data_IF_344463636600
#
_entry.id   IF_344463636600
#
_cell.length_a   1.000
_cell.length_b   1.000
_cell.length_c   1.000
_cell.angle_alpha   90.00
_cell.angle_beta   90.00
_cell.angle_gamma   90.00
#
_symmetry.space_group_name_H-M   'P 1'
#
loop_
_entity.id
_entity.type
_entity.pdbx_description
1 polymer ?
#
# COMPACT_ATOMS: atom_id res chain seq x y z
N UNK A 1 -17.49 -6.88 6.40
CA UNK A 1 -16.60 -6.94 6.99
C UNK A 1 -15.43 -5.39 7.79
N UNK A 2 -15.87 -6.70 9.06
CA UNK A 2 -15.42 -5.23 10.57
C UNK A 2 -14.11 -5.06 10.43
N UNK A 3 -13.73 -3.94 11.60
CA UNK A 3 -12.68 -3.58 11.67
C UNK A 3 -11.14 -3.82 12.07
N UNK A 4 -11.69 -5.17 12.88
CA UNK A 4 -11.08 -6.64 13.52
C UNK A 4 -10.78 -7.56 12.07
N UNK A 5 -11.50 -7.66 11.51
CA UNK A 5 -11.64 -8.85 9.73
C UNK A 5 -10.55 -8.52 8.80
N UNK A 6 -10.07 -7.25 8.86
CA UNK A 6 -9.87 -6.41 7.97
C UNK A 6 -8.76 -6.16 8.57
N UNK A 7 -8.22 -6.10 10.19
CA UNK A 7 -6.83 -6.00 10.61
C UNK A 7 -5.98 -7.21 10.40
N UNK A 8 -7.08 -8.35 10.51
CA UNK A 8 -6.70 -9.95 10.44
C UNK A 8 -6.16 -10.10 9.13
N UNK A 9 -6.94 -9.46 8.00
CA UNK A 9 -6.66 -9.61 6.92
C UNK A 9 -5.61 -8.98 6.49
N UNK A 10 -4.99 -7.86 6.95
CA UNK A 10 -4.11 -6.89 7.00
C UNK A 10 -2.75 -7.37 7.14
N UNK A 11 -2.84 -8.58 8.14
CA UNK A 11 -1.41 -8.82 9.15
C UNK A 11 -1.68 -10.63 8.91
N UNK A 12 -2.13 -10.96 8.01
CA UNK A 12 -1.88 -12.62 8.17
C UNK A 12 -0.63 -12.80 7.14
N UNK A 13 0.55 -13.88 7.31
CA UNK A 13 1.08 -14.12 6.12
C UNK A 13 1.75 -14.18 5.23
N UNK A 14 2.33 -13.42 3.85
CA UNK A 14 2.14 -13.59 2.81
C UNK A 14 3.45 -13.54 2.16
N UNK A 15 3.57 -13.73 1.28
CA UNK A 15 4.96 -14.07 0.31
C UNK A 15 4.55 -13.69 -1.17
N UNK A 16 5.91 -12.80 -1.66
CA UNK A 16 5.54 -12.15 -3.05
C UNK A 16 5.67 -13.33 -4.51
N UNK A 17 4.79 -13.65 -5.17
CA UNK A 17 4.53 -14.46 -6.10
C UNK A 17 5.22 -13.76 -7.43
N UNK A 18 4.82 -12.66 -7.72
CA UNK A 18 4.87 -11.82 -8.77
C UNK A 18 5.40 -10.48 -8.66
N UNK A 19 5.92 -9.85 -9.49
CA UNK A 19 6.29 -8.48 -9.58
C UNK A 19 6.44 -8.04 -11.05
N UNK A 20 5.75 -7.10 -11.43
CA UNK A 20 5.42 -5.97 -12.84
C UNK A 20 5.94 -4.72 -13.06
N UNK A 21 6.35 -4.70 -13.28
CA UNK A 21 7.91 -5.34 -14.01
C UNK A 21 8.86 -6.33 -12.86
N UNK A 22 9.63 -7.01 -13.51
CA UNK A 22 10.07 -8.26 -12.58
C UNK A 22 11.45 -6.81 -11.79
N UNK A 23 11.98 -6.59 -12.67
CA UNK A 23 13.20 -5.54 -12.22
C UNK A 23 12.60 -4.29 -12.42
N UNK A 24 13.23 -3.46 -11.15
CA UNK A 24 12.71 -2.09 -11.28
C UNK A 24 11.21 -1.62 -11.34
N UNK A 25 10.96 -0.42 -11.52
CA UNK A 25 9.92 0.05 -11.69
C UNK A 25 9.67 0.21 -13.69
N UNK A 26 8.02 0.55 -13.94
CA UNK A 26 8.29 1.32 -15.04
C UNK A 26 7.24 2.53 -15.24
N UNK A 27 8.19 3.27 -15.87
CA UNK A 27 7.37 4.72 -16.43
C UNK A 27 6.05 4.76 -17.07
N UNK A 28 5.37 5.47 -16.65
CA UNK A 28 3.86 5.72 -16.91
C UNK A 28 3.04 6.78 -16.32
N UNK A 29 2.23 7.68 -17.27
CA UNK A 29 2.05 9.05 -16.76
C UNK A 29 2.50 9.57 -16.04
N UNK A 30 3.91 10.05 -16.06
CA UNK A 30 4.34 10.82 -15.03
C UNK A 30 5.25 10.02 -13.65
N UNK A 31 4.52 8.62 -13.61
CA UNK A 31 5.06 7.69 -12.55
C UNK A 31 5.70 6.64 -12.65
N UNK A 32 7.36 6.85 -11.91
CA UNK A 32 7.66 5.26 -12.11
C UNK A 32 6.59 4.20 -10.97
N UNK A 33 5.99 3.21 -11.44
CA UNK A 33 5.26 1.95 -10.95
C UNK A 33 5.52 0.80 -10.85
N UNK A 34 5.24 -0.13 -9.78
CA UNK A 34 5.35 -1.43 -10.29
C UNK A 34 4.32 -2.29 -9.33
N UNK A 35 3.32 -3.36 -9.81
CA UNK A 35 2.76 -4.11 -9.36
C UNK A 35 3.13 -5.59 -8.97
N UNK A 36 2.59 -5.73 -7.28
CA UNK A 36 3.15 -6.65 -6.60
C UNK A 36 1.82 -8.14 -6.42
N UNK A 37 2.29 -9.32 -7.03
CA UNK A 37 1.07 -10.18 -6.43
C UNK A 37 1.34 -10.89 -5.32
N UNK A 38 0.61 -11.17 -4.29
CA UNK A 38 1.08 -11.49 -3.02
C UNK A 38 -0.12 -13.12 -3.11
N UNK A 39 0.77 -14.46 -2.41
CA UNK A 39 -0.09 -15.32 -1.46
C UNK A 39 0.14 -15.69 0.15
N UNK A 40 -1.39 -16.33 0.17
CA UNK A 40 -1.07 -16.19 1.61
C UNK A 40 -1.92 -17.61 1.90
N UNK A 41 -1.03 -18.63 2.36
CA UNK A 41 -1.14 -19.72 2.52
C UNK A 41 -2.80 -20.12 3.38
N UNK A 42 -3.10 -18.94 4.02
CA UNK A 42 -4.64 -19.50 4.67
C UNK A 42 -5.31 -19.06 4.18
N UNK A 43 -5.38 -17.81 3.03
CA UNK A 43 -6.55 -16.85 2.27
C UNK A 43 -6.30 -17.25 0.25
N UNK A 44 -5.58 -17.89 0.06
CA UNK A 44 -5.15 -18.47 -1.49
C UNK A 44 -4.47 -17.36 -2.56
N UNK A 45 -4.26 -18.23 -3.40
CA UNK A 45 -3.37 -17.54 -4.50
C UNK A 45 -4.40 -15.90 -5.16
N UNK A 46 -4.09 -14.63 -5.45
CA UNK A 46 -4.28 -13.80 -6.16
C UNK A 46 -5.50 -12.99 -5.53
N UNK A 47 -5.07 -13.26 -3.98
CA UNK A 47 -6.81 -12.59 -3.03
C UNK A 47 -5.84 -11.10 -2.96
N UNK A 48 -4.30 -11.34 -2.63
CA UNK A 48 -3.77 -9.91 -2.18
C UNK A 48 -2.71 -9.34 -3.82
N UNK A 49 -3.17 -8.08 -3.48
CA UNK A 49 -1.70 -7.15 -4.76
C UNK A 49 -1.72 -5.99 -3.94
N UNK A 50 -0.53 -5.87 -4.64
CA UNK A 50 0.21 -4.08 -4.17
C UNK A 50 0.26 -3.59 -5.55
N UNK A 51 -0.17 -2.40 -5.45
CA UNK A 51 0.63 -1.42 -6.23
C UNK A 51 1.17 -0.27 -5.63
N UNK A 52 2.70 -0.05 -6.46
CA UNK A 52 3.25 1.10 -5.78
C UNK A 52 3.99 1.93 -6.78
N UNK A 53 3.78 3.42 -6.33
CA UNK A 53 3.62 4.51 -7.43
C UNK A 53 4.36 5.69 -6.76
N UNK A 54 5.00 6.30 -7.73
CA UNK A 54 6.13 7.51 -7.16
C UNK A 54 6.35 8.29 -8.42
N UNK A 55 5.70 9.80 -8.40
CA UNK A 55 5.61 10.72 -8.84
C UNK A 55 7.22 11.02 -9.32
N UNK A 56 6.88 11.30 -10.61
CA UNK A 56 9.24 11.72 -11.51
C UNK A 56 9.52 12.54 -10.72
N UNK A 57 8.79 13.92 -10.92
CA UNK A 57 9.18 15.09 -10.57
C UNK A 57 9.40 15.13 -9.34
N UNK A 58 7.78 14.80 -8.20
CA UNK A 58 7.95 15.39 -6.78
C UNK A 58 8.46 13.52 -6.17
N UNK A 59 9.09 13.03 -5.88
CA UNK A 59 9.99 11.38 -5.72
C UNK A 59 9.04 11.44 -3.84
N UNK A 60 9.20 12.34 -3.28
CA UNK A 60 7.85 12.49 -2.01
C UNK A 60 6.69 12.24 -2.02
N UNK A 61 6.51 12.39 -3.29
CA UNK A 61 4.81 12.25 -3.92
C UNK A 61 5.03 10.68 -4.25
N UNK A 62 4.63 9.85 -3.29
CA UNK A 62 4.58 8.37 -3.49
C UNK A 62 3.22 7.65 -3.24
N UNK A 63 3.18 6.95 -3.50
CA UNK A 63 1.67 5.65 -2.84
C UNK A 63 2.05 3.92 -2.79
N UNK A 64 2.03 3.76 -1.93
CA UNK A 64 2.13 1.90 -1.61
C UNK A 64 0.71 1.30 -0.73
N UNK A 65 -0.05 0.67 -1.42
CA UNK A 65 -0.96 0.32 -0.82
C UNK A 65 -1.33 -1.37 -1.06
N UNK A 66 -1.93 -1.86 -0.15
CA UNK A 66 -2.58 -3.17 -0.17
C UNK A 66 -4.12 -2.86 -0.50
N UNK A 67 -4.14 -3.92 -1.90
CA UNK A 67 -5.88 -4.56 -2.20
C UNK A 67 -5.93 -5.85 -1.80
N UNK A 68 -7.06 -6.09 -1.42
CA UNK A 68 -8.00 -6.86 -1.65
C UNK A 68 -8.97 -7.66 -2.36
N UNK A 69 -8.91 -8.96 -2.88
CA UNK A 69 -9.96 -9.42 -4.02
C UNK A 69 -10.88 -9.61 -2.74
N UNK A 70 -12.18 -9.09 -2.68
CA UNK A 70 -13.27 -10.03 -2.12
C UNK A 70 -13.99 -11.11 -2.56
N UNK A 71 -14.22 -12.15 -1.79
CA UNK A 71 -15.26 -13.33 -2.44
C UNK A 71 -16.34 -12.94 -2.55
N UNK A 72 -16.43 -11.76 -1.66
CA UNK A 72 -18.17 -10.97 -1.93
C UNK A 72 -17.97 -9.96 -3.35
N UNK A 73 -18.91 -10.55 -4.22
CA UNK A 73 -18.65 -9.54 -5.39
C UNK A 73 -19.52 -8.30 -5.23
N UNK A 74 -20.30 -8.13 -4.62
CA UNK A 74 -20.63 -6.59 -4.44
C UNK A 74 -19.44 -5.62 -3.83
N UNK A 75 -18.29 -6.27 -2.97
CA UNK A 75 -17.34 -5.53 -2.60
C UNK A 75 -16.23 -5.40 -4.02
N UNK A 76 -15.93 -6.59 -4.13
CA UNK A 76 -14.95 -6.58 -5.34
C UNK A 76 -13.53 -6.22 -4.53
N UNK A 77 -12.75 -5.58 -5.40
CA UNK A 77 -11.37 -5.33 -5.16
C UNK A 77 -11.32 -4.17 -4.69
N UNK A 78 -10.31 -3.79 -3.51
CA UNK A 78 -10.48 -3.22 -2.33
C UNK A 78 -9.32 -2.71 -1.71
N UNK A 79 -8.63 -1.16 -1.33
CA UNK A 79 -7.43 -1.02 -0.88
C UNK A 79 -7.91 -1.23 0.69
N UNK A 80 -7.20 -1.55 1.54
CA UNK A 80 -7.53 -1.83 2.83
C UNK A 80 -5.88 -0.82 3.48
N UNK A 81 -5.07 -0.88 3.10
CA UNK A 81 -4.27 0.30 3.89
C UNK A 81 -3.42 1.12 2.22
N UNK A 82 -3.35 2.01 2.59
CA UNK A 82 -2.19 2.99 1.73
C UNK A 82 -1.18 3.75 2.20
N UNK A 83 -0.21 3.72 2.46
CA UNK A 83 1.23 4.95 2.61
C UNK A 83 1.26 5.74 1.37
N UNK A 84 1.25 6.83 2.05
CA UNK A 84 1.65 8.16 1.44
C UNK A 84 2.87 8.76 1.71
N UNK A 85 3.97 9.09 0.80
CA UNK A 85 4.56 10.32 1.13
C UNK A 85 3.82 11.43 0.91
N UNK A 86 4.56 12.38 1.83
CA UNK A 86 3.87 13.73 1.46
C UNK A 86 3.65 14.50 0.26
N UNK A 87 2.76 15.12 0.20
CA UNK A 87 1.82 15.31 -1.25
C UNK A 87 1.44 16.55 -0.77
N UNK A 88 1.78 17.70 -1.50
CA UNK A 88 0.91 18.86 -1.41
C UNK A 88 -0.55 18.74 -2.17
N UNK A 89 -1.60 19.10 -1.95
CA UNK A 89 -2.90 19.00 -2.33
C UNK A 89 -3.82 20.50 -2.36
N UNK A 90 -4.05 21.20 -3.06
CA UNK A 90 -4.88 22.04 -2.97
C UNK A 90 -6.29 21.31 -3.35
N UNK A 91 -6.49 20.18 -1.95
CA UNK A 91 -7.76 20.08 -2.05
C UNK A 91 -8.47 21.36 -1.27
N UNK A 92 -10.10 21.22 -2.06
CA UNK A 92 -10.73 22.46 -1.32
C UNK A 92 -11.28 22.85 -0.25
N UNK A 93 -10.44 21.76 0.95
CA UNK A 93 -11.37 21.80 1.99
C UNK A 93 -9.14 22.03 2.65
N UNK A 94 -8.98 23.18 3.27
CA UNK A 94 -7.51 22.94 3.82
C UNK A 94 -7.32 22.22 5.11
N UNK A 95 -7.08 21.17 5.02
CA UNK A 95 -6.62 19.83 5.94
C UNK A 95 -4.84 20.35 6.00
N UNK A 96 -4.11 20.23 7.17
CA UNK A 96 -2.63 20.46 6.80
C UNK A 96 -1.89 19.35 6.68
N UNK A 97 -2.49 18.54 6.74
CA UNK A 97 -2.35 16.67 6.97
C UNK A 97 -1.36 16.00 5.96
N UNK A 98 -1.57 16.85 4.55
CA UNK A 98 -1.03 16.49 3.49
C UNK A 98 0.59 17.03 3.06
N UNK A 99 1.06 17.79 3.82
CA UNK A 99 2.45 18.05 3.88
C UNK A 99 3.52 17.30 4.60
N UNK A 100 2.71 15.78 5.34
CA UNK A 100 3.76 14.40 5.91
C UNK A 100 3.09 13.31 5.49
N UNK A 101 3.95 12.55 5.40
CA UNK A 101 3.98 11.20 5.15
C UNK A 101 2.93 10.85 6.22
N UNK A 102 1.92 9.79 5.40
CA UNK A 102 0.50 9.39 6.36
C UNK A 102 0.36 7.94 5.88
N UNK A 103 -0.91 7.46 6.28
CA UNK A 103 -1.57 5.98 6.28
C UNK A 103 -2.83 6.23 6.24
N UNK A 104 -3.36 5.89 4.99
CA UNK A 104 -5.18 5.72 5.14
C UNK A 104 -5.40 4.28 5.50
N UNK A 105 -6.18 4.05 5.73
CA UNK A 105 -6.68 3.01 6.20
C UNK A 105 -8.44 2.99 5.65
N UNK A 106 -8.78 1.53 5.56
CA UNK A 106 -10.84 1.30 5.08
C UNK A 106 -10.82 1.17 6.41
N UNK A 107 -12.39 1.54 6.61
CA UNK A 107 -13.17 1.03 8.02
C UNK A 107 -14.25 0.45 7.53
N UNK A 108 -14.51 -0.17 8.72
CA UNK A 108 -15.97 -1.47 8.73
C UNK A 108 -17.13 -0.44 8.39
N UNK A 109 -17.32 1.18 8.47
CA UNK A 109 -18.11 2.41 7.92
C UNK A 109 -18.12 2.34 6.75
N UNK A 110 -17.08 2.57 5.93
CA UNK A 110 -16.35 2.97 4.90
C UNK A 110 -17.17 1.57 4.17
N UNK A 111 -16.38 0.66 4.30
CA UNK A 111 -17.28 -0.75 3.80
C UNK A 111 -19.04 -1.00 3.71
N UNK A 112 -19.45 -0.37 4.88
CA UNK A 112 -20.79 -0.89 5.36
C UNK A 112 -21.92 0.33 4.42
N UNK A 113 -21.06 1.46 4.05
CA UNK A 113 -21.75 2.51 3.50
C UNK A 113 -22.34 2.31 2.22
N UNK A 114 -22.08 1.07 1.88
CA UNK A 114 -22.78 0.57 0.37
C UNK A 114 -22.08 1.13 -1.16
N UNK A 115 -21.04 2.12 -0.56
CA UNK A 115 -20.12 2.62 -1.68
C UNK A 115 -19.87 1.01 -2.59
N UNK A 116 -20.12 1.17 -4.28
CA UNK A 116 -19.67 0.84 -5.01
C UNK A 116 -17.99 0.92 -5.04
N UNK A 117 -17.19 1.43 -4.69
CA UNK A 117 -15.91 2.10 -4.82
C UNK A 117 -15.78 2.19 -2.93
N UNK A 118 -15.32 1.90 -2.08
CA UNK A 118 -15.37 2.17 -1.03
C UNK A 118 -13.78 2.75 -0.44
N UNK A 119 -13.62 3.95 -0.24
CA UNK A 119 -11.89 4.13 -0.06
C UNK A 119 -12.14 4.56 1.37
N UNK A 120 -10.57 4.51 1.39
CA UNK A 120 -9.79 4.53 2.59
C UNK A 120 -9.87 5.97 2.92
N UNK A 121 -10.72 6.56 3.46
CA UNK A 121 -10.86 8.04 4.00
C UNK A 121 -9.94 8.34 5.01
N UNK A 122 -10.37 7.57 6.27
CA UNK A 122 -9.58 7.41 7.67
C UNK A 122 -8.00 7.53 7.02
N UNK A 123 -7.09 8.80 7.58
CA UNK A 123 -6.14 9.18 7.50
C UNK A 123 -5.27 9.20 8.54
N UNK A 124 -3.96 8.57 9.03
CA UNK A 124 -3.10 9.43 9.92
C UNK A 124 -1.63 9.59 9.74
N UNK A 125 -1.03 10.74 10.32
CA UNK A 125 0.03 11.14 9.86
C UNK A 125 0.88 10.55 10.48
N UNK A 126 2.17 10.24 10.12
CA UNK A 126 2.93 9.21 10.61
C UNK A 126 4.64 9.80 10.25
N UNK A 127 5.64 9.60 11.42
CA UNK A 127 7.01 9.69 11.77
C UNK A 127 8.19 8.15 10.95
N UNK A 128 7.20 7.07 10.57
CA UNK A 128 7.57 5.95 10.60
C UNK A 128 8.48 5.82 9.20
N UNK A 129 8.49 6.64 8.53
CA UNK A 129 9.20 6.97 7.36
C UNK A 129 8.70 8.29 6.63
N UNK A 130 10.15 8.48 5.71
CA UNK A 130 10.10 9.90 4.51
C UNK A 130 10.19 9.68 3.41
N UNK A 131 11.21 8.58 3.01
CA UNK A 131 11.62 8.14 1.57
C UNK A 131 10.31 6.46 1.15
N UNK A 132 10.26 6.73 -0.15
CA UNK A 132 9.61 5.23 -0.58
C UNK A 132 9.95 4.00 -0.47
N UNK A 133 11.70 3.95 0.03
CA UNK A 133 12.34 2.62 0.44
C UNK A 133 12.01 2.32 1.66
N UNK A 134 11.96 3.69 2.77
CA UNK A 134 11.83 3.36 4.07
C UNK A 134 10.16 3.16 4.04
N UNK A 135 9.42 3.56 3.27
CA UNK A 135 7.65 3.23 3.21
C UNK A 135 7.48 1.82 2.64
N UNK A 136 8.03 1.41 1.26
CA UNK A 136 8.20 -0.07 1.65
C UNK A 136 8.58 -0.92 2.64
N UNK A 137 9.60 -0.63 2.94
CA UNK A 137 10.58 -1.42 4.15
C UNK A 137 9.01 -1.95 5.81
N UNK A 138 8.49 -0.27 5.84
CA UNK A 138 7.82 -0.42 6.73
C UNK A 138 6.16 -1.11 6.22
N UNK A 139 5.90 -0.70 5.05
CA UNK A 139 4.49 -1.67 4.74
C UNK A 139 4.80 -2.66 4.67
N UNK A 140 5.46 -3.43 3.74
CA UNK A 140 5.74 -5.06 3.79
C UNK A 140 6.28 -5.48 4.93
N UNK A 141 6.37 -4.75 6.35
CA UNK A 141 6.33 -5.39 7.29
C UNK A 141 4.99 -5.59 8.22
N UNK A 142 4.37 -4.55 8.27
CA UNK A 142 2.91 -4.30 8.50
C UNK A 142 1.70 -5.22 7.63
N UNK A 143 2.23 -5.37 6.40
CA UNK A 143 1.48 -6.29 6.14
C UNK A 143 1.97 -7.63 6.19
N UNK A 144 3.00 -8.47 6.68
CA UNK A 144 3.65 -9.77 6.92
C UNK A 144 3.98 -10.36 6.05
N UNK A 145 4.69 -9.88 5.09
CA UNK A 145 5.23 -10.24 3.93
C UNK A 145 7.20 -10.66 4.17
N UNK A 146 6.95 -12.05 3.98
CA UNK A 146 8.72 -12.44 4.33
C UNK A 146 9.74 -12.74 3.81
N UNK A 147 9.57 -12.55 2.04
CA UNK A 147 10.31 -13.01 1.18
C UNK A 147 10.72 -11.67 -0.05
N UNK A 148 11.39 -10.49 0.49
CA UNK A 148 11.56 -9.18 -0.33
C UNK A 148 12.88 -9.50 -1.13
N UNK A 149 13.84 -9.92 -0.77
CA UNK A 149 15.40 -9.63 -1.27
C UNK A 149 15.37 -10.16 -3.11
N UNK A 150 14.33 -10.94 -3.34
CA UNK A 150 14.36 -11.43 -4.64
C UNK A 150 13.58 -10.41 -5.37
N UNK A 151 13.01 -9.68 -4.81
CA UNK A 151 12.02 -8.84 -5.78
C UNK A 151 11.99 -7.10 -4.83
N UNK A 152 12.69 -6.86 -4.19
CA UNK A 152 13.50 -5.51 -3.64
C UNK A 152 14.34 -5.38 -2.76
N UNK A 153 16.21 -6.37 -3.73
CA UNK A 153 16.72 -6.04 -3.05
C UNK A 153 17.51 -4.57 -2.85
N UNK A 154 16.92 -3.76 -3.37
CA UNK A 154 17.25 -2.22 -2.76
C UNK A 154 16.70 -2.44 -1.66
N UNK A 155 16.02 -2.99 -0.96
CA UNK A 155 15.48 -2.73 0.83
C UNK A 155 16.66 -3.41 1.72
N UNK A 156 17.22 -4.31 1.36
CA UNK A 156 18.34 -5.34 1.55
C UNK A 156 19.27 -4.44 2.06
N UNK A 157 20.02 -3.56 0.83
CA UNK A 157 21.05 -2.95 0.80
C UNK A 157 21.34 -1.35 1.78
N UNK A 158 20.11 -1.33 2.36
CA UNK A 158 19.96 -0.13 3.24
C UNK A 158 20.31 -0.04 4.52
N UNK A 159 21.45 -1.16 5.12
CA UNK A 159 21.62 -1.70 6.23
C UNK A 159 23.13 -1.06 6.12
N UNK A 160 23.18 0.11 5.63
CA UNK A 160 24.92 0.09 5.36
C UNK A 160 25.71 1.53 6.23
N UNK A 161 25.15 2.14 7.09
CA UNK A 161 25.32 3.01 7.71
C UNK A 161 24.07 2.75 9.28
N UNK A 162 25.00 1.67 9.79
CA UNK A 162 24.66 1.42 11.23
C UNK A 162 25.62 1.74 12.63
#
# INVERSE_FOLDING_TARGET
MTDEEIAQIIGVPKTIVSKTPMKGYREQNGHRRCDVELRSESVGDGTFLVFVRQNLMFIENFSIGLRYRSDDPALGTVTLVRYNGPHGELSKGGDEHFFSPHIHRITEQEIASGSLQPQEKHREPTDRYSTLEQGLAVFFEDIGVSNLDPWFPELSQGVLFQ
#
